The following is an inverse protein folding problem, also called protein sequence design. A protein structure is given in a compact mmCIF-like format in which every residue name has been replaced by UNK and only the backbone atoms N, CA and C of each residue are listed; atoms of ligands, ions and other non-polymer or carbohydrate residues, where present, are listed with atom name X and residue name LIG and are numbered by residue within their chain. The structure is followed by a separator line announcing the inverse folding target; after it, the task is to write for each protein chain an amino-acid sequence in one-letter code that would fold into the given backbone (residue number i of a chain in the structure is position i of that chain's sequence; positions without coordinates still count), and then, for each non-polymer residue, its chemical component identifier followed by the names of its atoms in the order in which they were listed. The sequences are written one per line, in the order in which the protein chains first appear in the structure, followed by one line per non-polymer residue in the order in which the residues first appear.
data_IF_526243670295
#
_entry.id   IF_526243670295
#
_cell.length_a   1.000
_cell.length_b   1.000
_cell.length_c   1.000
_cell.angle_alpha   90.00
_cell.angle_beta   90.00
_cell.angle_gamma   90.00
#
_symmetry.space_group_name_H-M   'P 1'
#
loop_
_entity.id
_entity.type
_entity.pdbx_description
1 polymer ?
#
# COMPACT_ATOMS: atom_id res chain seq x y z
N UNK A 1 -27.18 -19.79 -24.29
CA UNK A 1 -27.70 -19.51 -23.29
C UNK A 1 -27.02 -19.71 -21.80
N UNK A 2 -27.10 -18.85 -21.36
CA UNK A 2 -26.72 -18.35 -19.87
C UNK A 2 -26.95 -19.48 -19.04
N UNK A 3 -25.79 -19.93 -18.06
CA UNK A 3 -26.23 -21.09 -17.44
C UNK A 3 -26.29 -21.17 -15.94
N UNK A 4 -27.16 -20.88 -15.23
CA UNK A 4 -27.00 -21.05 -13.53
C UNK A 4 -26.63 -22.35 -13.24
N UNK A 5 -25.44 -21.92 -12.09
CA UNK A 5 -24.61 -23.22 -11.58
C UNK A 5 -25.62 -23.33 -9.73
N UNK A 6 -26.18 -22.33 -9.52
CA UNK A 6 -26.72 -22.06 -8.31
C UNK A 6 -25.67 -21.21 -6.80
N UNK A 7 -25.94 -21.75 -5.49
CA UNK A 7 -24.99 -21.52 -4.90
C UNK A 7 -23.47 -22.79 -4.56
N UNK A 8 -22.53 -22.29 -5.02
CA UNK A 8 -21.56 -22.76 -4.44
C UNK A 8 -20.31 -22.55 -3.43
N UNK A 9 -20.02 -23.70 -2.78
CA UNK A 9 -18.88 -23.83 -2.01
C UNK A 9 -17.43 -23.65 -2.38
N UNK A 10 -17.15 -24.01 -3.66
CA UNK A 10 -15.85 -23.64 -4.52
C UNK A 10 -16.22 -22.75 -5.57
N UNK A 11 -16.01 -21.39 -5.55
CA UNK A 11 -16.34 -20.53 -6.98
C UNK A 11 -15.27 -21.08 -8.17
N UNK A 12 -14.11 -20.84 -7.79
CA UNK A 12 -12.73 -21.21 -8.01
C UNK A 12 -12.80 -22.82 -8.79
N UNK A 13 -13.34 -23.66 -8.74
CA UNK A 13 -13.82 -24.98 -9.20
C UNK A 13 -14.75 -24.59 -11.10
N UNK A 14 -15.98 -23.98 -10.49
CA UNK A 14 -16.94 -23.50 -11.43
C UNK A 14 -15.92 -22.96 -12.62
N UNK A 15 -14.98 -22.08 -11.98
CA UNK A 15 -13.93 -21.03 -13.10
C UNK A 15 -13.37 -21.57 -13.74
N UNK A 16 -12.84 -22.87 -13.30
CA UNK A 16 -11.72 -23.87 -14.01
C UNK A 16 -12.67 -24.06 -14.75
N UNK A 17 -13.75 -25.17 -14.43
CA UNK A 17 -14.67 -26.00 -15.46
C UNK A 17 -15.12 -24.86 -16.79
N UNK A 18 -15.27 -23.61 -16.11
CA UNK A 18 -15.95 -22.69 -17.50
C UNK A 18 -15.04 -22.86 -18.36
N UNK A 19 -13.38 -22.75 -18.10
CA UNK A 19 -12.53 -22.71 -18.58
C UNK A 19 -12.17 -24.14 -19.42
N UNK A 20 -12.02 -24.96 -19.24
CA UNK A 20 -11.57 -26.21 -19.23
C UNK A 20 -13.01 -26.50 -20.57
N UNK A 21 -14.18 -25.95 -21.07
CA UNK A 21 -14.48 -26.23 -22.30
C UNK A 21 -14.01 -25.85 -23.42
N UNK A 22 -13.53 -24.85 -23.41
CA UNK A 22 -12.60 -24.10 -24.87
C UNK A 22 -13.35 -23.48 -25.46
N UNK A 23 -15.31 -23.26 -25.11
CA UNK A 23 -15.98 -23.05 -25.86
C UNK A 23 -16.54 -21.84 -25.49
N UNK A 24 -17.01 -20.63 -26.29
CA UNK A 24 -17.67 -19.56 -25.92
C UNK A 24 -18.95 -20.26 -24.53
N UNK A 25 -19.14 -19.54 -23.13
CA UNK A 25 -19.66 -19.87 -22.53
C UNK A 25 -19.91 -18.73 -21.36
N UNK A 26 -21.07 -18.48 -20.74
CA UNK A 26 -21.58 -17.58 -19.23
C UNK A 26 -22.03 -18.36 -18.35
N UNK A 27 -22.12 -18.20 -17.29
CA UNK A 27 -22.00 -18.84 -15.99
C UNK A 27 -22.80 -17.70 -15.04
N UNK A 28 -24.07 -18.45 -14.19
CA UNK A 28 -23.94 -17.59 -12.90
C UNK A 28 -24.03 -18.52 -11.89
N UNK A 29 -22.72 -17.79 -10.73
CA UNK A 29 -22.90 -18.81 -9.42
C UNK A 29 -23.09 -17.93 -8.58
N UNK A 30 -23.48 -18.30 -7.17
CA UNK A 30 -23.48 -17.68 -5.70
C UNK A 30 -22.04 -18.31 -5.06
N UNK A 31 -21.36 -17.58 -4.10
CA UNK A 31 -20.80 -17.88 -3.35
C UNK A 31 -20.91 -17.49 -1.44
N UNK A 32 -20.49 -17.95 -0.68
CA UNK A 32 -20.57 -17.11 0.77
C UNK A 32 -19.26 -16.60 0.67
N UNK A 33 -18.64 -15.14 1.11
CA UNK A 33 -18.03 -14.41 1.29
C UNK A 33 -17.95 -14.13 3.07
N UNK A 34 -16.97 -14.34 3.33
CA UNK A 34 -16.93 -13.62 4.50
C UNK A 34 -15.88 -12.52 4.67
N UNK A 35 -16.86 -11.44 5.08
CA UNK A 35 -16.09 -10.12 5.25
C UNK A 35 -15.19 -9.74 6.12
N UNK A 36 -14.38 -10.71 6.39
CA UNK A 36 -13.17 -10.16 7.71
C UNK A 36 -12.60 -8.68 7.64
N UNK A 37 -13.06 -8.07 7.19
CA UNK A 37 -12.59 -6.62 6.61
C UNK A 37 -13.59 -5.66 7.09
N UNK A 38 -14.53 -6.25 7.76
CA UNK A 38 -15.82 -5.37 8.17
C UNK A 38 -16.50 -6.36 9.26
N UNK A 39 -17.55 -6.83 9.20
CA UNK A 39 -18.70 -7.28 9.90
C UNK A 39 -17.99 -8.75 10.25
N UNK A 40 -17.00 -9.13 9.82
CA UNK A 40 -16.55 -10.95 9.91
C UNK A 40 -18.09 -11.88 9.99
N UNK A 41 -19.09 -11.37 9.05
CA UNK A 41 -20.19 -12.40 8.67
C UNK A 41 -19.98 -12.70 6.94
N UNK A 42 -20.68 -13.32 6.82
CA UNK A 42 -21.12 -14.24 5.48
C UNK A 42 -21.85 -12.74 4.74
N UNK A 43 -21.21 -12.70 3.61
CA UNK A 43 -22.48 -12.11 2.79
C UNK A 43 -22.22 -13.08 1.13
N UNK A 44 -23.66 -13.46 0.35
CA UNK A 44 -23.74 -13.74 -0.53
C UNK A 44 -23.45 -12.81 -1.56
N UNK A 45 -22.55 -13.27 -2.35
CA UNK A 45 -21.94 -12.72 -3.66
C UNK A 45 -22.46 -13.23 -4.76
N UNK A 46 -22.92 -13.16 -6.11
CA UNK A 46 -23.51 -13.36 -7.48
C UNK A 46 -21.99 -12.87 -8.44
N UNK A 47 -21.57 -14.10 -9.10
CA UNK A 47 -20.87 -14.23 -10.11
C UNK A 47 -21.56 -14.14 -11.22
N UNK A 48 -21.15 -13.03 -12.34
CA UNK A 48 -21.71 -13.45 -13.65
C UNK A 48 -20.28 -13.68 -14.64
N UNK A 49 -20.05 -14.76 -15.43
CA UNK A 49 -18.44 -15.44 -15.70
C UNK A 49 -18.77 -15.34 -17.00
N UNK A 50 -18.32 -14.84 -17.75
CA UNK A 50 -17.96 -15.19 -19.42
C UNK A 50 -16.44 -15.35 -19.77
N UNK A 51 -17.06 -16.55 -20.85
CA UNK A 51 -15.60 -16.76 -21.80
C UNK A 51 -15.91 -16.69 -22.68
N UNK A 52 -14.04 -16.36 -23.70
CA UNK A 52 -14.88 -16.87 -25.03
C UNK A 52 -13.33 -16.74 -25.44
N UNK A 53 -12.60 -17.69 -26.31
CA UNK A 53 -11.56 -17.76 -27.29
C UNK A 53 -10.64 -17.53 -26.03
N UNK A 54 -10.22 -17.22 -24.80
CA UNK A 54 -9.32 -16.48 -23.65
C UNK A 54 -10.17 -15.36 -23.73
N UNK A 55 -10.94 -14.51 -23.44
CA UNK A 55 -11.53 -13.28 -23.36
C UNK A 55 -12.28 -13.65 -21.67
N UNK A 56 -11.83 -13.99 -20.43
CA UNK A 56 -12.50 -13.97 -19.14
C UNK A 56 -12.51 -12.86 -18.79
N UNK A 57 -14.58 -12.55 -18.20
CA UNK A 57 -14.36 -11.44 -17.91
C UNK A 57 -15.77 -11.78 -16.65
N UNK A 58 -15.80 -10.99 -15.99
CA UNK A 58 -16.32 -11.05 -14.66
C UNK A 58 -17.24 -9.83 -14.05
N UNK A 59 -18.69 -9.71 -13.71
CA UNK A 59 -19.10 -9.09 -13.28
C UNK A 59 -19.57 -9.42 -11.32
N UNK A 60 -19.96 -8.91 -10.80
CA UNK A 60 -20.17 -9.46 -9.59
C UNK A 60 -21.35 -8.24 -8.77
N UNK A 61 -22.07 -9.06 -7.89
CA UNK A 61 -23.17 -7.98 -7.23
C UNK A 61 -23.97 -9.23 -5.81
N UNK A 62 -24.46 -8.11 -4.56
CA UNK A 62 -25.47 -8.94 -3.78
C UNK A 62 -26.80 -8.76 -4.08
N UNK A 63 -27.05 -8.28 -5.35
CA UNK A 63 -28.44 -8.37 -5.44
C UNK A 63 -29.25 -9.26 -6.37
N UNK A 64 -29.94 -10.41 -5.70
CA UNK A 64 -29.97 -11.68 -6.20
C UNK A 64 -31.18 -11.64 -6.90
N UNK A 65 -32.57 -11.10 -6.29
CA UNK A 65 -33.80 -11.28 -6.74
C UNK A 65 -33.78 -10.58 -8.65
N UNK A 66 -32.98 -9.54 -8.77
CA UNK A 66 -33.43 -8.99 -9.82
C UNK A 66 -32.82 -10.26 -11.24
N UNK A 67 -31.65 -10.12 -10.98
CA UNK A 67 -31.39 -11.26 -11.87
C UNK A 67 -31.49 -12.36 -12.10
N UNK A 68 -32.10 -13.34 -11.07
CA UNK A 68 -32.48 -14.83 -11.62
C UNK A 68 -33.52 -14.70 -12.30
N UNK A 69 -34.36 -13.60 -12.70
CA UNK A 69 -35.23 -13.84 -13.56
C UNK A 69 -34.73 -13.16 -15.14
N UNK A 70 -33.83 -12.76 -15.12
CA UNK A 70 -33.10 -12.07 -16.21
C UNK A 70 -32.54 -12.94 -17.10
N UNK A 71 -31.82 -13.60 -16.03
CA UNK A 71 -30.78 -15.71 -17.07
C UNK A 71 -32.25 -15.89 -17.72
N UNK A 72 -33.10 -16.33 -16.99
CA UNK A 72 -34.24 -17.49 -17.59
C UNK A 72 -34.93 -16.90 -19.00
N UNK A 73 -34.65 -15.51 -19.32
CA UNK A 73 -35.70 -14.74 -20.39
C UNK A 73 -34.83 -14.95 -21.49
N UNK A 74 -33.01 -15.29 -21.98
CA UNK A 74 -32.82 -14.49 -22.92
C UNK A 74 -33.04 -15.76 -23.43
N UNK A 75 -33.09 -15.11 -25.16
CA UNK A 75 -33.16 -16.07 -26.39
C UNK A 75 -31.97 -15.47 -27.84
N UNK A 76 -30.81 -14.66 -27.00
CA UNK A 76 -30.12 -13.85 -27.73
C UNK A 76 -28.74 -14.27 -27.65
N UNK A 77 -27.43 -14.08 -28.22
CA UNK A 77 -26.22 -14.74 -28.31
C UNK A 77 -25.72 -14.56 -26.67
N UNK A 78 -24.76 -15.67 -26.71
CA UNK A 78 -23.93 -15.44 -25.12
C UNK A 78 -23.47 -14.69 -24.55
N UNK A 79 -22.61 -14.01 -25.62
CA UNK A 79 -21.87 -12.47 -25.12
C UNK A 79 -23.22 -11.46 -25.26
N UNK A 80 -24.36 -11.01 -25.86
CA UNK A 80 -25.24 -10.27 -26.21
C UNK A 80 -25.68 -10.24 -25.02
N UNK A 81 -26.22 -11.18 -24.19
CA UNK A 81 -26.97 -11.66 -23.11
C UNK A 81 -26.20 -11.41 -21.93
N UNK A 82 -24.79 -11.67 -21.61
CA UNK A 82 -23.84 -10.95 -20.60
C UNK A 82 -24.03 -9.68 -20.64
N UNK A 83 -23.82 -8.75 -21.58
CA UNK A 83 -23.47 -7.48 -21.87
C UNK A 83 -25.07 -6.70 -21.61
N UNK A 84 -25.80 -7.28 -22.05
CA UNK A 84 -27.15 -6.94 -21.59
C UNK A 84 -27.56 -6.75 -20.39
N UNK A 85 -27.48 -7.98 -19.20
CA UNK A 85 -27.47 -7.84 -17.74
C UNK A 85 -26.62 -7.51 -17.24
N UNK A 86 -25.06 -6.99 -17.72
CA UNK A 86 -24.30 -5.93 -17.29
C UNK A 86 -25.11 -4.55 -17.47
N UNK A 87 -25.20 -3.83 -18.35
CA UNK A 87 -26.10 -3.00 -18.45
C UNK A 87 -27.62 -2.67 -17.74
N UNK A 88 -28.17 -3.97 -17.51
CA UNK A 88 -29.65 -3.57 -17.05
C UNK A 88 -29.46 -3.42 -15.26
N UNK A 89 -27.94 -4.20 -14.80
CA UNK A 89 -28.09 -3.90 -13.47
C UNK A 89 -26.84 -2.86 -13.08
N UNK A 90 -26.29 -2.33 -14.14
CA UNK A 90 -25.49 -1.24 -14.25
C UNK A 90 -23.74 -2.36 -13.20
N UNK A 91 -23.89 -3.15 -13.88
CA UNK A 91 -22.52 -4.15 -13.31
C UNK A 91 -20.85 -3.73 -13.92
N UNK A 92 -19.97 -3.86 -13.14
CA UNK A 92 -18.63 -3.23 -13.73
C UNK A 92 -18.27 -4.65 -14.82
N UNK A 93 -17.80 -4.09 -15.83
CA UNK A 93 -17.02 -4.86 -16.64
C UNK A 93 -15.92 -5.30 -16.39
N UNK A 94 -15.53 -6.29 -15.69
CA UNK A 94 -14.28 -6.57 -15.25
C UNK A 94 -13.67 -7.76 -16.47
N UNK A 95 -12.53 -7.53 -17.38
CA UNK A 95 -11.66 -8.21 -18.07
C UNK A 95 -10.65 -8.69 -17.19
N UNK A 96 -10.36 -9.69 -16.92
CA UNK A 96 -9.04 -10.69 -16.33
C UNK A 96 -8.21 -10.45 -17.10
N UNK A 97 -8.46 -10.70 -18.70
CA UNK A 97 -6.88 -10.86 -19.42
C UNK A 97 -6.19 -9.28 -19.87
N UNK A 98 -7.15 -8.23 -19.19
CA UNK A 98 -6.33 -7.05 -19.32
C UNK A 98 -5.96 -6.30 -18.21
N UNK A 99 -5.01 -5.15 -18.02
CA UNK A 99 -4.76 -4.71 -16.90
C UNK A 99 -5.67 -4.00 -16.12
N UNK A 100 -5.61 -4.45 -14.97
CA UNK A 100 -6.73 -3.94 -14.19
C UNK A 100 -6.37 -2.61 -13.36
N UNK A 101 -7.13 -1.35 -13.53
CA UNK A 101 -7.01 -0.03 -12.84
C UNK A 101 -7.36 -0.39 -11.63
N UNK A 102 -6.43 -0.31 -9.98
CA UNK A 102 -6.46 -0.16 -8.83
C UNK A 102 -7.38 1.20 -8.83
N UNK A 103 -8.65 0.88 -7.61
CA UNK A 103 -8.66 2.15 -7.38
C UNK A 103 -8.65 2.40 -6.16
N UNK A 104 -7.91 3.26 -5.66
CA UNK A 104 -7.26 4.22 -4.87
C UNK A 104 -8.47 4.09 -3.21
N UNK A 105 -7.69 3.40 -2.09
CA UNK A 105 -8.43 3.99 -1.01
C UNK A 105 -7.96 4.84 -0.10
N UNK A 106 -7.80 6.48 0.37
CA UNK A 106 -7.37 7.10 0.73
C UNK A 106 -7.38 7.28 2.58
N UNK A 107 -6.73 7.14 3.50
CA UNK A 107 -6.51 6.70 4.86
C UNK A 107 -5.95 7.99 5.39
N UNK A 108 -7.01 8.72 5.94
CA UNK A 108 -6.31 9.92 7.32
C UNK A 108 -5.11 9.29 8.43
N UNK A 109 -4.47 9.98 7.98
CA UNK A 109 -3.49 9.67 9.33
C UNK A 109 -3.08 11.27 10.43
N UNK A 110 -2.97 11.06 11.80
CA UNK A 110 -2.45 12.76 12.20
C UNK A 110 -1.41 12.97 11.65
N UNK A 111 -0.34 12.39 10.71
CA UNK A 111 0.34 12.68 10.19
C UNK A 111 0.52 13.12 8.79
N UNK A 112 -1.03 12.82 7.96
CA UNK A 112 -0.92 13.02 6.72
C UNK A 112 -1.93 12.23 6.11
N UNK A 113 -1.45 11.34 5.05
CA UNK A 113 -2.25 9.93 4.98
C UNK A 113 -1.34 8.97 4.31
N UNK A 114 -2.16 8.00 3.94
CA UNK A 114 -1.79 6.81 3.37
C UNK A 114 -2.87 6.43 2.03
N UNK A 115 -2.07 6.47 0.96
CA UNK A 115 -3.03 6.06 0.00
C UNK A 115 -2.69 4.77 -0.35
N UNK A 116 -3.88 3.74 -0.50
CA UNK A 116 -3.51 2.05 -0.54
C UNK A 116 -3.84 1.96 -2.29
N UNK A 117 -3.78 0.77 -2.40
CA UNK A 117 -3.60 0.49 -4.13
C UNK A 117 -4.39 -0.85 -4.17
N UNK A 118 -3.51 -1.98 -3.25
CA UNK A 118 -4.13 -3.37 -3.20
C UNK A 118 -4.59 -3.83 -1.61
N UNK A 119 -5.19 -2.90 -1.00
CA UNK A 119 -5.99 -3.00 0.35
C UNK A 119 -6.63 -3.95 0.55
N UNK A 120 -6.95 -5.28 1.36
CA UNK A 120 -7.49 -6.10 1.63
C UNK A 120 -8.25 -6.68 3.22
N UNK A 121 -8.12 -5.83 4.15
CA UNK A 121 -8.69 -5.65 5.55
C UNK A 121 -9.05 -4.58 6.20
N UNK A 122 -9.42 -4.47 7.37
CA UNK A 122 -9.92 -3.79 8.03
C UNK A 122 -9.86 -2.10 7.77
N UNK A 123 -8.35 -1.83 7.71
CA UNK A 123 -8.02 -0.19 7.65
C UNK A 123 -8.16 0.08 6.54
N UNK A 124 -8.52 -0.75 5.61
CA UNK A 124 -8.21 -0.19 4.22
C UNK A 124 -8.71 -1.35 3.01
N UNK A 125 -9.71 -1.35 2.38
CA UNK A 125 -10.21 -2.16 0.75
C UNK A 125 -10.03 -1.58 0.16
N UNK A 126 -9.29 -1.70 -1.19
CA UNK A 126 -9.35 -1.33 -2.75
C UNK A 126 -10.44 -2.02 -3.71
N UNK A 127 -10.68 -1.57 -4.40
CA UNK A 127 -11.40 -2.00 -5.79
C UNK A 127 -10.98 -1.80 -7.07
N UNK A 128 -11.64 -2.93 -7.63
CA UNK A 128 -11.03 -2.79 -9.03
C UNK A 128 -12.41 -2.52 -9.60
N UNK A 129 -12.92 -1.14 -10.52
CA UNK A 129 -14.19 -0.75 -10.60
C UNK A 129 -15.05 -0.74 -10.13
N UNK A 130 -14.74 -0.67 -8.79
CA UNK A 130 -15.86 -0.54 -7.90
C UNK A 130 -15.95 -2.05 -6.87
N UNK A 131 -15.63 -2.78 -7.12
CA UNK A 131 -15.54 -4.40 -6.61
C UNK A 131 -14.65 -4.72 -6.06
N UNK A 132 -14.89 -4.75 -4.45
CA UNK A 132 -14.03 -5.16 -3.98
C UNK A 132 -12.98 -6.20 -4.10
N UNK A 133 -11.69 -6.31 -4.14
CA UNK A 133 -10.66 -6.75 -4.66
C UNK A 133 -10.45 -7.93 -3.78
N UNK A 134 -10.96 -8.26 -2.76
CA UNK A 134 -11.25 -9.71 -1.84
C UNK A 134 -12.32 -10.54 -2.44
N UNK A 135 -13.36 -10.08 -3.06
CA UNK A 135 -14.04 -10.85 -4.28
C UNK A 135 -13.98 -11.34 -5.25
N UNK A 136 -12.93 -10.65 -6.44
CA UNK A 136 -12.44 -11.23 -7.04
C UNK A 136 -11.07 -12.28 -6.80
N UNK A 137 -10.43 -11.64 -5.85
CA UNK A 137 -9.47 -12.76 -5.59
C UNK A 137 -10.44 -14.14 -5.14
N UNK A 138 -11.33 -14.35 -4.38
CA UNK A 138 -12.03 -15.79 -3.69
C UNK A 138 -12.33 -16.36 -4.72
N UNK A 139 -12.95 -15.82 -5.83
CA UNK A 139 -13.29 -16.26 -7.31
C UNK A 139 -12.26 -16.92 -8.16
N UNK A 140 -11.10 -15.76 -8.06
CA UNK A 140 -10.47 -16.01 -9.04
C UNK A 140 -8.55 -15.99 -8.86
N UNK A 141 -8.52 -16.28 -7.61
CA UNK A 141 -6.96 -15.91 -6.77
C UNK A 141 -5.87 -16.73 -8.22
N UNK A 142 -6.11 -18.66 -8.09
CA UNK A 142 -5.10 -19.04 -9.01
C UNK A 142 -5.21 -18.97 -10.12
N UNK A 143 -6.36 -17.91 -10.82
CA UNK A 143 -6.01 -17.51 -12.24
C UNK A 143 -5.41 -15.67 -12.37
N UNK A 144 -6.01 -15.10 -11.09
CA UNK A 144 -5.27 -13.86 -11.65
C UNK A 144 -3.95 -13.68 -10.62
N UNK A 145 -3.75 -14.30 -9.74
CA UNK A 145 -2.14 -14.29 -9.26
C UNK A 145 -1.17 -15.19 -10.02
N UNK A 146 -1.94 -16.53 -9.87
CA UNK A 146 -0.71 -17.43 -10.59
C UNK A 146 -1.02 -18.69 -9.76
N UNK A 147 -1.33 -18.51 -8.45
CA UNK A 147 -1.19 -19.29 -7.55
C UNK A 147 -2.12 -18.92 -5.90
N UNK A 148 -2.51 -19.90 -5.87
CA UNK A 148 -3.90 -20.09 -4.60
C UNK A 148 -2.90 -19.14 -2.98
N UNK A 149 -1.82 -19.81 -2.95
CA UNK A 149 -0.90 -19.60 -1.80
C UNK A 149 -0.33 -17.87 -1.91
N UNK A 150 -0.45 -16.95 -3.25
CA UNK A 150 -0.13 -15.79 -3.34
C UNK A 150 -1.16 -14.61 -2.47
N UNK A 151 -0.54 -14.09 -1.54
CA UNK A 151 -1.56 -12.83 -1.37
C UNK A 151 -0.61 -12.05 -1.88
N UNK A 152 -1.40 -10.74 -2.13
CA UNK A 152 -1.01 -9.21 -3.16
C UNK A 152 0.26 -8.36 -2.36
N UNK A 153 1.13 -8.19 -2.90
CA UNK A 153 1.84 -7.55 -2.29
C UNK A 153 1.15 -6.12 -1.66
N UNK A 154 1.21 -5.47 -0.63
CA UNK A 154 0.48 -4.48 -0.04
C UNK A 154 1.58 -3.10 -0.96
N UNK A 155 0.61 -2.41 -2.27
CA UNK A 155 0.88 -1.34 -2.56
C UNK A 155 0.47 0.54 -1.77
N UNK A 156 1.13 0.91 -1.59
CA UNK A 156 0.31 1.78 -1.15
C UNK A 156 1.67 3.87 -1.11
N UNK A 157 0.93 4.68 -1.14
CA UNK A 157 1.62 5.42 -1.49
C UNK A 157 1.67 6.32 0.38
N UNK A 158 2.70 6.96 1.03
CA UNK A 158 2.62 7.54 2.27
C UNK A 158 2.98 9.34 1.98
N UNK A 159 1.88 9.62 2.14
CA UNK A 159 1.89 11.10 1.69
C UNK A 159 2.04 12.06 3.35
N UNK A 160 3.07 12.07 4.13
CA UNK A 160 3.44 12.89 5.10
C UNK A 160 2.76 14.80 4.89
N UNK A 161 1.94 15.22 5.69
CA UNK A 161 2.20 16.31 5.86
C UNK A 161 3.53 17.28 6.12
N UNK A 162 3.90 18.35 4.85
CA UNK A 162 5.10 18.80 4.52
C UNK A 162 5.43 19.70 6.71
N UNK A 163 4.95 19.87 7.13
CA UNK A 163 5.18 20.44 8.32
C UNK A 163 5.32 19.89 9.36
N UNK A 164 6.94 19.97 9.80
CA UNK A 164 7.82 18.99 10.67
C UNK A 164 6.65 18.89 12.14
N UNK A 165 6.95 17.79 12.99
CA UNK A 165 6.69 17.54 14.08
C UNK A 165 5.17 16.47 13.65
N UNK A 166 4.24 17.04 12.66
CA UNK A 166 2.77 16.90 11.90
C UNK A 166 3.14 15.77 11.38
N UNK A 167 4.37 15.97 10.15
CA UNK A 167 4.41 14.88 9.25
C UNK A 167 5.50 14.00 9.28
N UNK A 168 6.31 14.10 10.28
CA UNK A 168 7.06 12.99 10.87
C UNK A 168 6.04 11.97 11.37
N UNK A 169 6.69 11.11 10.75
CA UNK A 169 5.90 9.06 11.19
C UNK A 169 6.86 9.11 12.41
N UNK A 170 6.07 7.47 12.58
CA UNK A 170 6.75 6.58 14.12
C UNK A 170 8.33 6.59 13.84
N UNK A 171 8.81 6.38 14.68
CA UNK A 171 10.32 5.98 14.57
C UNK A 171 9.78 4.46 15.01
N UNK A 172 9.42 3.80 14.27
CA UNK A 172 9.18 2.20 14.58
C UNK A 172 9.79 0.73 13.79
N UNK A 173 10.15 -0.34 14.24
CA UNK A 173 10.09 -1.14 13.41
C UNK A 173 9.01 -2.41 13.41
N UNK A 174 9.67 -3.59 12.11
CA UNK A 174 8.83 -4.37 12.16
C UNK A 174 10.18 -6.02 12.32
N UNK A 175 8.87 -7.09 12.60
CA UNK A 175 9.78 -8.27 12.82
C UNK A 175 9.91 -9.30 11.65
N UNK A 176 8.73 -9.26 11.13
CA UNK A 176 8.49 -10.32 9.59
C UNK A 176 8.36 -9.09 8.17
N UNK A 177 7.66 -7.92 8.39
CA UNK A 177 7.28 -6.98 7.33
C UNK A 177 8.70 -6.86 6.80
N UNK A 178 8.99 -6.51 5.25
CA UNK A 178 9.85 -6.01 4.56
C UNK A 178 8.70 -4.87 3.85
N UNK A 179 10.35 -3.90 3.64
CA UNK A 179 9.47 -2.87 2.69
C UNK A 179 10.64 -2.41 1.71
N UNK A 180 9.74 -1.96 0.84
CA UNK A 180 10.97 -1.07 -0.12
C UNK A 180 10.48 0.39 -0.38
N UNK A 181 10.87 1.48 -0.33
CA UNK A 181 10.28 3.05 -0.68
C UNK A 181 11.27 3.53 -1.86
N UNK A 182 10.46 4.46 -2.92
CA UNK A 182 10.64 5.00 -3.83
C UNK A 182 10.11 6.17 -3.37
N UNK A 183 11.07 7.49 -3.19
CA UNK A 183 10.85 8.72 -3.55
C UNK A 183 10.29 9.48 -4.81
N UNK A 184 9.61 9.53 -4.70
CA UNK A 184 8.88 10.47 -5.63
C UNK A 184 8.42 11.98 -5.73
N UNK A 185 7.80 12.40 -4.53
CA UNK A 185 8.12 14.02 -4.44
C UNK A 185 8.95 14.51 -2.67
N UNK A 186 9.29 15.53 -3.06
CA UNK A 186 9.97 16.19 -1.43
C UNK A 186 9.01 17.63 -1.91
N UNK A 187 8.69 18.24 -0.56
CA UNK A 187 7.92 19.15 -0.34
C UNK A 187 8.88 20.15 -0.19
N UNK A 188 9.06 21.44 -1.40
CA UNK A 188 10.04 22.52 -1.47
C UNK A 188 9.93 23.45 -0.44
N UNK A 189 8.74 23.80 0.29
CA UNK A 189 9.17 24.50 1.57
C UNK A 189 9.76 23.98 2.87
N UNK A 190 9.53 22.83 2.96
CA UNK A 190 10.29 21.74 3.91
C UNK A 190 11.78 21.34 3.77
N UNK A 191 11.97 21.15 2.36
CA UNK A 191 12.96 20.74 1.97
C UNK A 191 13.54 21.59 1.04
N UNK A 192 14.01 22.62 0.98
CA UNK A 192 14.36 23.85 -0.01
C UNK A 192 15.48 23.37 -1.04
N UNK A 193 15.99 22.93 -0.27
CA UNK A 193 17.60 21.91 -0.95
C UNK A 193 17.49 20.99 -1.64
N UNK A 194 16.25 20.77 -2.13
CA UNK A 194 15.49 19.04 -2.79
C UNK A 194 16.48 17.74 -2.16
N UNK A 195 16.63 18.02 -0.38
CA UNK A 195 17.33 17.18 0.08
C UNK A 195 16.18 16.62 1.52
N UNK A 196 15.11 15.34 1.30
CA UNK A 196 14.63 15.28 2.78
C UNK A 196 15.17 14.47 3.14
N UNK A 197 14.31 13.71 4.59
CA UNK A 197 15.48 12.81 5.58
C UNK A 197 14.38 11.78 6.01
N UNK A 198 15.06 10.66 6.61
CA UNK A 198 14.36 9.80 6.81
C UNK A 198 15.53 9.25 7.65
N UNK A 199 14.81 9.09 9.00
CA UNK A 199 15.27 8.37 10.19
C UNK A 199 15.43 6.56 9.99
N UNK A 200 16.76 6.05 10.50
CA UNK A 200 16.93 4.54 9.31
C UNK A 200 18.29 4.21 10.30
N UNK A 201 17.48 3.07 11.04
CA UNK A 201 18.53 2.88 12.07
C UNK A 201 18.73 3.58 13.25
N UNK A 202 19.60 2.90 13.83
CA UNK A 202 20.77 3.73 15.16
C UNK A 202 22.06 4.73 14.80
N UNK A 203 22.34 5.70 15.60
CA UNK A 203 23.47 6.25 15.01
C UNK A 203 24.85 5.94 15.45
N UNK A 204 25.70 5.22 14.41
CA UNK A 204 26.75 4.64 14.58
C UNK A 204 28.16 5.82 15.29
N UNK A 205 27.78 6.56 15.36
CA UNK A 205 28.40 7.63 16.42
C UNK A 205 28.24 7.62 17.65
N UNK A 206 27.02 7.49 17.82
CA UNK A 206 26.26 7.54 19.54
C UNK A 206 26.47 6.01 19.53
N UNK A 207 26.05 5.26 18.95
CA UNK A 207 26.69 3.53 19.73
C UNK A 207 28.28 3.30 19.68
N UNK A 208 29.22 4.15 19.25
CA UNK A 208 30.27 4.32 19.31
C UNK A 208 30.78 4.83 21.04
N UNK A 209 29.68 5.62 21.33
CA UNK A 209 30.29 6.32 22.44
C UNK A 209 29.67 5.41 24.29
N UNK A 210 29.17 4.10 23.69
CA UNK A 210 29.15 3.37 24.54
C UNK A 210 29.92 2.17 24.67
N UNK A 211 29.98 1.14 25.49
CA UNK A 211 31.03 0.49 25.74
C UNK A 211 30.55 -1.09 24.99
N UNK A 212 29.18 -0.71 25.09
CA UNK A 212 28.36 -2.51 24.99
C UNK A 212 27.01 -1.68 24.20
N UNK A 213 26.22 -2.66 23.71
CA UNK A 213 25.06 -2.55 22.75
C UNK A 213 23.69 -2.65 23.75
N UNK A 214 24.32 -3.39 25.02
CA UNK A 214 23.36 -3.10 26.11
C UNK A 214 23.19 -1.71 27.30
N UNK A 215 24.43 -1.06 27.12
CA UNK A 215 24.79 -0.37 27.70
C UNK A 215 24.16 1.07 26.81
N UNK A 216 23.92 0.58 25.19
CA UNK A 216 23.68 2.17 24.22
C UNK A 216 22.15 1.80 24.36
N UNK A 217 21.39 0.77 24.03
CA UNK A 217 20.26 0.18 24.23
C UNK A 217 19.42 0.49 25.45
N UNK A 218 19.95 0.47 27.20
CA UNK A 218 19.54 1.27 27.78
C UNK A 218 19.38 2.72 28.00
N UNK A 219 20.67 2.95 27.20
CA UNK A 219 20.77 4.46 27.12
C UNK A 219 19.74 5.17 26.69
N UNK A 220 19.31 4.08 25.31
CA UNK A 220 17.98 4.88 24.63
C UNK A 220 16.81 4.87 25.07
N UNK A 221 16.32 3.30 25.70
CA UNK A 221 15.45 3.23 26.44
C UNK A 221 14.92 4.34 27.61
N UNK A 222 16.28 4.77 28.69
CA UNK A 222 16.14 5.98 29.66
C UNK A 222 15.79 7.29 28.55
N UNK A 223 16.33 8.09 27.70
CA UNK A 223 16.17 8.90 26.71
C UNK A 223 14.65 8.71 26.46
N UNK A 224 14.08 7.80 25.93
CA UNK A 224 12.66 7.78 25.27
C UNK A 224 11.73 7.81 26.39
N UNK A 225 12.12 7.37 27.52
CA UNK A 225 11.21 7.25 29.05
C UNK A 225 11.28 8.98 29.72
N UNK A 226 12.11 9.14 29.41
CA UNK A 226 12.36 10.70 29.78
C UNK A 226 11.70 11.48 28.69
N UNK A 227 11.77 11.54 27.65
CA UNK A 227 10.81 12.33 26.74
C UNK A 227 9.36 12.03 26.83
N UNK A 228 9.26 10.96 26.64
CA UNK A 228 8.03 10.18 27.18
C UNK A 228 7.14 10.64 27.91
N UNK A 229 7.63 10.90 28.81
CA UNK A 229 6.70 11.82 30.25
C UNK A 229 6.31 12.93 30.15
N UNK A 230 6.95 13.86 29.12
CA UNK A 230 6.39 15.03 28.92
C UNK A 230 5.74 15.02 27.52
N UNK A 231 5.75 14.72 27.02
CA UNK A 231 5.16 14.14 25.71
C UNK A 231 3.39 13.73 26.49
N UNK A 232 3.58 12.75 27.57
CA UNK A 232 2.34 12.57 27.84
C UNK A 232 1.07 13.17 27.99
N UNK A 233 1.98 14.36 29.38
CA UNK A 233 1.45 15.71 29.78
C UNK A 233 0.84 16.30 28.25
N UNK A 234 1.83 17.03 27.34
CA UNK A 234 1.55 17.50 26.43
C UNK A 234 0.23 16.75 25.59
N UNK A 235 0.28 15.81 25.63
CA UNK A 235 -0.52 14.77 24.99
C UNK A 235 -2.11 15.34 25.65
N UNK A 236 -1.86 14.84 26.65
CA UNK A 236 -3.28 15.03 27.79
C UNK A 236 -3.83 16.75 27.57
N UNK A 237 -2.69 17.66 27.00
CA UNK A 237 -3.11 18.81 27.05
C UNK A 237 -4.23 19.39 25.94
N UNK A 238 -3.72 18.25 24.65
CA UNK A 238 -4.51 18.80 23.51
C UNK A 238 -5.25 17.78 23.24
N UNK A 239 -5.66 16.69 24.64
CA UNK A 239 -6.91 15.84 24.04
C UNK A 239 -7.93 17.13 25.02
N UNK A 240 -7.45 17.47 25.90
CA UNK A 240 -8.39 18.95 26.52
C UNK A 240 -8.84 19.67 25.23
N UNK A 241 -7.88 20.29 24.42
CA UNK A 241 -7.97 21.45 23.53
C UNK A 241 -9.03 21.09 23.04
N UNK A 242 -8.48 19.40 21.74
CA UNK A 242 -9.42 18.87 21.04
C UNK A 242 -10.72 18.67 21.62
N UNK A 243 -11.01 17.99 22.85
CA UNK A 243 -12.19 17.66 23.37
C UNK A 243 -13.13 19.12 23.58
N UNK A 244 -12.86 20.38 23.80
CA UNK A 244 -13.19 21.52 23.69
C UNK A 244 -13.79 22.13 22.72
N UNK A 245 -12.94 21.86 21.46
CA UNK A 245 -13.18 21.79 20.29
C UNK A 245 -14.00 21.27 19.51
N UNK A 246 -14.79 20.14 20.14
CA UNK A 246 -16.06 18.77 19.86
C UNK A 246 -15.37 17.95 18.95
N UNK A 247 -14.31 17.83 18.64
CA UNK A 247 -13.53 17.43 17.45
C UNK A 247 -13.01 15.03 18.12
N UNK A 248 -13.44 14.41 17.06
CA UNK A 248 -13.13 13.10 17.45
C UNK A 248 -11.92 12.77 17.65
N UNK A 249 -11.63 12.19 18.49
CA UNK A 249 -10.26 11.82 18.72
C UNK A 249 -9.68 10.96 17.54
N UNK A 250 -8.30 11.17 16.99
CA UNK A 250 -7.72 10.59 16.00
C UNK A 250 -8.01 11.52 14.52
N UNK A 251 -9.23 12.19 14.56
CA UNK A 251 -9.46 13.49 13.54
C UNK A 251 -8.39 14.08 12.84
N UNK A 252 -8.09 13.90 11.93
CA UNK A 252 -7.23 15.16 11.00
C UNK A 252 -7.59 16.88 11.14
N UNK A 253 -6.23 17.28 11.33
CA UNK A 253 -6.59 18.67 11.69
C UNK A 253 -6.11 19.22 10.88
N UNK A 254 -6.39 20.68 10.43
CA UNK A 254 -5.32 21.58 9.28
C UNK A 254 -3.99 21.82 10.34
N UNK A 255 -2.71 22.60 9.60
CA UNK A 255 -1.19 22.75 10.17
C UNK A 255 -1.70 23.99 11.39
N UNK A 256 -2.53 25.12 10.56
CA UNK A 256 -3.01 26.19 11.56
C UNK A 256 -3.90 25.81 12.87
N UNK A 257 -4.40 24.78 12.49
CA UNK A 257 -4.74 24.39 14.09
C UNK A 257 -4.64 23.71 14.89
N UNK A 258 -3.32 22.84 14.30
CA UNK A 258 -2.11 21.77 14.99
C UNK A 258 -1.54 22.86 15.66
N UNK A 259 -0.62 23.94 14.89
CA UNK A 259 0.07 25.30 15.41
C UNK A 259 -0.78 25.98 16.43
N UNK A 260 -2.31 26.06 16.33
CA UNK A 260 -2.81 26.87 17.22
C UNK A 260 -2.67 26.11 18.81
N UNK A 261 -3.35 24.88 18.85
CA UNK A 261 -3.27 23.69 19.69
C UNK A 261 -1.52 24.08 20.35
N UNK A 262 -0.56 23.83 19.89
CA UNK A 262 0.27 23.70 20.34
C UNK A 262 1.01 25.51 20.92
N UNK A 263 0.24 26.25 20.28
CA UNK A 263 0.80 27.37 21.02
C UNK A 263 0.15 27.60 22.73
N UNK A 264 -1.10 26.77 22.59
CA UNK A 264 -1.67 26.51 24.30
C UNK A 264 -0.69 26.24 25.22
N UNK A 265 0.18 25.10 24.89
CA UNK A 265 1.08 24.26 25.36
C UNK A 265 2.25 25.50 26.30
N UNK A 266 2.33 24.85 27.68
CA UNK A 266 3.01 25.31 28.06
C UNK A 266 4.48 26.08 28.03
N UNK A 267 4.82 27.16 28.09
CA UNK A 267 5.97 27.42 27.13
C UNK A 267 7.31 26.85 27.96
N UNK A 268 7.50 26.50 29.23
CA UNK A 268 8.38 25.41 29.57
C UNK A 268 8.35 24.05 29.49
N UNK A 269 7.23 23.42 29.68
CA UNK A 269 7.03 21.95 28.96
C UNK A 269 7.39 22.10 27.75
N UNK A 270 7.07 22.83 26.74
CA UNK A 270 7.17 22.72 25.08
C UNK A 270 8.77 22.85 25.04
N UNK A 271 9.00 23.93 26.16
CA UNK A 271 10.89 23.98 25.66
C UNK A 271 11.40 22.63 26.14
N UNK A 272 11.14 21.87 27.28
CA UNK A 272 11.40 20.89 27.81
C UNK A 272 11.27 19.53 26.99
N UNK A 273 9.83 19.70 26.49
CA UNK A 273 9.69 18.60 25.13
C UNK A 273 10.75 18.65 24.05
N UNK A 274 11.21 19.68 23.37
CA UNK A 274 11.92 19.97 22.45
C UNK A 274 13.42 19.51 22.86
N UNK A 275 13.70 19.48 23.96
CA UNK A 275 15.21 19.66 24.61
C UNK A 275 15.58 18.16 24.44
N UNK A 276 14.44 16.73 25.48
CA UNK A 276 14.65 15.76 25.47
C UNK A 276 14.03 14.87 24.36
N UNK A 277 13.22 15.67 23.09
CA UNK A 277 13.43 14.97 21.58
C UNK A 277 14.49 15.12 21.01
N UNK A 278 15.55 16.08 21.03
CA UNK A 278 16.63 16.48 20.19
C UNK A 278 17.39 15.56 21.11
N UNK A 279 17.19 15.23 22.67
CA UNK A 279 18.56 14.54 23.25
C UNK A 279 18.08 12.81 22.42
N UNK A 280 16.46 12.59 22.50
CA UNK A 280 16.70 11.51 22.10
C UNK A 280 16.93 11.09 20.17
N UNK A 281 16.51 12.27 19.68
CA UNK A 281 16.90 11.84 18.22
C UNK A 281 17.69 11.81 17.89
N UNK A 282 19.45 12.09 19.07
CA UNK A 282 20.49 11.95 18.72
C UNK A 282 21.11 10.15 18.79
N UNK A 283 20.32 9.57 19.59
CA UNK A 283 20.44 8.48 19.00
C UNK A 283 20.06 7.81 17.66
N UNK A 284 19.50 8.09 16.40
CA UNK A 284 18.70 7.54 15.49
C UNK A 284 19.31 8.09 14.42
N UNK A 285 19.88 7.46 13.73
CA UNK A 285 20.68 8.09 11.88
C UNK A 285 19.87 8.72 11.58
N UNK A 286 20.10 9.80 10.71
CA UNK A 286 19.66 10.53 9.79
C UNK A 286 20.02 10.04 7.94
N UNK A 287 19.54 9.91 7.22
CA UNK A 287 19.66 9.80 5.70
C UNK A 287 18.76 10.77 4.77
N UNK A 288 20.17 11.35 4.18
CA UNK A 288 19.60 12.11 3.14
C UNK A 288 18.74 11.40 2.07
N UNK A 289 17.46 12.23 1.55
CA UNK A 289 16.73 11.51 0.80
C UNK A 289 16.79 13.00 -0.46
N UNK A 290 16.37 12.01 -1.63
CA UNK A 290 16.31 12.71 -3.13
C UNK A 290 15.00 12.10 -4.01
N UNK A 291 14.65 12.70 -4.83
CA UNK A 291 13.47 12.23 -5.43
C UNK A 291 14.40 11.16 -6.60
N UNK A 292 13.62 9.78 -6.34
CA UNK A 292 14.43 8.46 -7.13
C UNK A 292 15.07 7.54 -6.65
N UNK A 293 15.30 8.50 -4.76
CA UNK A 293 15.79 7.26 -4.01
C UNK A 293 15.30 6.14 -3.71
N UNK A 294 15.80 5.25 -3.16
CA UNK A 294 15.23 3.53 -2.83
C UNK A 294 15.59 2.99 -1.68
N UNK A 295 14.91 3.14 -0.43
CA UNK A 295 15.45 2.62 0.38
C UNK A 295 14.86 1.22 0.51
N UNK A 296 15.26 0.52 0.96
CA UNK A 296 15.00 -1.54 1.45
C UNK A 296 14.96 -1.42 2.77
N UNK A 297 13.93 -1.79 3.72
CA UNK A 297 13.73 -1.63 4.90
C UNK A 297 13.73 -3.35 5.07
N UNK A 298 14.90 -3.71 5.81
CA UNK A 298 14.37 -5.41 6.21
C UNK A 298 14.04 -5.56 7.67
N UNK A 299 13.50 -6.48 7.83
CA UNK A 299 13.01 -6.92 9.11
C UNK A 299 13.99 -6.46 10.58
N UNK A 300 14.02 -5.68 11.86
CA UNK A 300 13.96 -5.42 12.70
C UNK A 300 15.15 -4.01 12.71
N UNK A 301 15.11 -3.39 11.24
CA UNK A 301 15.43 -2.24 11.49
C UNK A 301 14.46 -0.77 12.14
N UNK A 302 14.98 -0.03 12.68
CA UNK A 302 14.43 0.97 12.85
C UNK A 302 14.22 2.10 11.82
N UNK A 303 12.63 2.37 11.76
CA UNK A 303 13.13 3.97 10.52
C UNK A 303 11.62 4.58 11.32
N UNK A 304 12.12 6.08 10.36
CA UNK A 304 10.94 6.94 10.41
C UNK A 304 10.94 7.68 9.10
N UNK A 305 10.09 7.81 8.13
CA UNK A 305 9.58 8.79 6.81
C UNK A 305 9.40 10.30 7.46
N UNK A 306 10.49 11.29 7.28
CA UNK A 306 10.27 12.70 8.01
C UNK A 306 9.17 13.65 7.04
N UNK A 307 8.77 14.38 7.78
CA UNK A 307 7.68 15.19 6.70
C UNK A 307 8.26 15.79 5.50
N UNK A 308 6.93 16.08 4.94
CA UNK A 308 6.68 16.08 3.76
C UNK A 308 8.06 15.22 2.52
N UNK A 309 8.25 14.17 2.43
CA UNK A 309 9.09 12.85 1.70
C UNK A 309 7.89 12.22 1.55
N UNK A 310 7.38 12.25 0.17
CA UNK A 310 6.39 11.45 -0.54
C UNK A 310 7.10 10.45 -0.83
N UNK A 311 6.49 8.85 -0.90
CA UNK A 311 6.95 7.75 -1.47
C UNK A 311 5.77 6.61 -1.56
N UNK A 312 6.57 5.76 -3.01
CA UNK A 312 5.66 4.68 -2.99
C UNK A 312 6.36 3.91 -2.36
N UNK A 313 5.53 2.37 -1.34
CA UNK A 313 5.94 1.63 -0.48
C UNK A 313 4.69 0.46 -1.44
N UNK A 314 6.22 -0.47 -1.45
CA UNK A 314 5.57 -1.85 -1.54
C UNK A 314 6.34 -2.74 -0.18
N UNK A 315 5.34 -3.86 0.16
CA UNK A 315 5.09 -4.02 1.47
C UNK A 315 5.08 -5.55 1.41
N UNK A 316 5.30 -6.25 2.15
CA UNK A 316 4.61 -7.91 2.33
C UNK A 316 3.51 -7.40 3.01
N UNK A 317 2.35 -7.95 3.13
CA UNK A 317 1.31 -8.23 3.50
C UNK A 317 0.86 -8.39 5.18
N UNK A 318 2.20 -8.10 5.60
CA UNK A 318 2.64 -8.00 7.26
C UNK A 318 1.86 -6.52 7.65
N UNK A 319 1.21 -6.76 9.11
CA UNK A 319 0.77 -5.35 9.19
C UNK A 319 1.28 -5.35 11.12
N UNK A 320 2.37 -5.67 11.37
CA UNK A 320 2.45 -5.39 13.05
C UNK A 320 3.60 -4.30 13.05
N UNK A 321 3.71 -3.78 13.90
CA UNK A 321 4.61 -2.53 14.41
C UNK A 321 5.05 -2.17 15.58
N UNK A 322 6.25 -2.21 15.92
CA UNK A 322 6.31 -1.92 16.82
C UNK A 322 7.33 -0.45 17.43
N UNK A 323 6.38 0.60 18.13
CA UNK A 323 7.03 2.13 18.12
C UNK A 323 7.75 2.36 18.89
N UNK A 324 8.86 2.49 18.39
CA UNK A 324 10.20 2.90 19.48
C UNK A 324 10.00 4.20 20.52
N UNK A 325 9.41 5.08 19.12
CA UNK A 325 8.96 6.92 19.74
C UNK A 325 8.59 7.44 19.04
N UNK A 326 7.63 8.48 19.38
CA UNK A 326 6.55 9.27 18.60
C UNK A 326 6.32 10.55 19.01
N UNK A 327 6.76 11.77 17.91
CA UNK A 327 6.72 13.32 18.63
C UNK A 327 5.30 13.65 18.60
N UNK A 328 4.19 12.90 17.75
CA UNK A 328 2.95 13.00 18.67
C UNK A 328 1.99 12.06 19.58
N UNK A 329 0.53 12.14 19.61
CA UNK A 329 -0.15 11.04 20.59
C UNK A 329 -0.25 10.20 19.40
N UNK A 330 0.25 8.55 20.12
CA UNK A 330 -0.24 7.15 19.42
C UNK A 330 -1.51 7.22 19.54
N UNK A 331 -2.10 6.96 18.50
CA UNK A 331 -4.13 6.54 18.62
C UNK A 331 -4.65 5.67 19.06
N UNK A 332 -3.23 4.17 18.20
CA UNK A 332 -3.94 2.81 18.14
C UNK A 332 -3.71 2.16 19.70
N UNK A 333 -2.77 2.32 20.45
CA UNK A 333 -2.27 1.78 21.20
C UNK A 333 -1.75 3.35 22.52
N UNK A 334 -1.85 2.60 23.58
CA UNK A 334 -1.44 3.83 24.75
C UNK A 334 -0.06 3.49 25.31
N UNK A 335 0.53 2.56 24.53
CA UNK A 335 2.43 2.63 25.22
C UNK A 335 2.95 2.32 23.96
N UNK A 336 4.24 2.80 24.05
CA UNK A 336 5.49 2.65 23.30
C UNK A 336 5.72 0.68 23.17
N UNK A 337 6.48 1.04 22.11
CA UNK A 337 7.10 -1.13 22.30
C UNK A 337 8.89 -0.91 22.51
N UNK A 338 9.04 0.21 22.64
CA UNK A 338 10.49 0.43 22.98
C UNK A 338 11.20 -0.38 23.27
N UNK A 339 10.71 -0.90 24.46
CA UNK A 339 11.63 -2.27 25.25
C UNK A 339 11.60 -3.20 24.00
N UNK A 340 10.40 -3.92 24.14
CA UNK A 340 10.06 -4.79 23.14
C UNK A 340 11.03 -4.90 21.97
N UNK A 341 11.06 -3.62 21.22
CA UNK A 341 11.76 -3.05 19.67
C UNK A 341 13.32 -3.53 19.83
N UNK A 342 13.37 -2.97 21.28
CA UNK A 342 15.21 -3.28 21.38
C UNK A 342 15.24 -4.40 21.94
N UNK A 343 14.74 -5.20 22.22
CA UNK A 343 15.34 -6.91 22.07
C UNK A 343 15.53 -7.71 20.98
N UNK A 344 14.26 -6.99 19.80
CA UNK A 344 14.75 -7.36 18.31
C UNK A 344 15.80 -6.44 17.33
N UNK A 345 16.09 -5.30 18.15
CA UNK A 345 16.79 -4.75 17.16
C UNK A 345 17.80 -4.93 16.54
N UNK A 346 17.94 -4.90 14.99
CA UNK A 346 19.20 -4.71 14.48
C UNK A 346 19.93 -3.37 14.86
N UNK A 347 21.46 -3.26 15.52
CA UNK A 347 22.12 -1.91 16.00
C UNK A 347 22.82 -2.17 14.53
N UNK A 348 23.42 -2.85 13.60
CA UNK A 348 24.53 -3.05 12.65
C UNK A 348 24.00 -1.84 11.96
N UNK A 349 25.27 -1.54 11.63
CA UNK A 349 24.71 -0.31 9.92
C UNK A 349 24.46 -1.24 8.64
N UNK A 350 23.05 -0.80 8.59
CA UNK A 350 22.26 -1.21 7.23
C UNK A 350 23.31 -0.99 6.00
N UNK A 351 23.87 -1.66 5.83
CA UNK A 351 24.64 -1.02 3.99
C UNK A 351 23.48 -0.26 3.19
N UNK A 352 24.03 0.20 2.06
CA UNK A 352 22.84 0.55 1.43
C UNK A 352 22.85 -0.54 0.07
N UNK A 353 21.55 -0.78 -0.20
CA UNK A 353 21.80 -1.92 -0.98
C UNK A 353 21.77 -1.30 -2.61
N UNK A 354 22.82 -2.13 -3.37
CA UNK A 354 23.16 -1.53 -4.39
C UNK A 354 22.40 -2.04 -5.86
N UNK A 355 21.35 -1.09 -6.38
CA UNK A 355 20.61 -1.23 -7.03
C UNK A 355 21.40 -2.06 -8.32
N UNK A 356 21.19 -2.86 -8.81
CA UNK A 356 21.51 -3.97 -9.80
C UNK A 356 21.07 -3.26 -11.08
N UNK A 357 21.87 -3.00 -12.14
CA UNK A 357 21.32 -2.65 -13.53
C UNK A 357 20.86 -4.30 -14.02
N UNK A 358 19.97 -4.38 -14.59
CA UNK A 358 19.35 -5.33 -15.29
C UNK A 358 19.84 -5.15 -16.77
N UNK A 359 19.59 -4.20 -17.12
CA UNK A 359 19.26 -3.51 -18.88
C UNK A 359 19.47 -2.66 -19.29
N UNK A 360 19.82 -1.64 -20.02
CA UNK A 360 19.99 -0.34 -20.23
C UNK A 360 18.19 0.36 -19.80
N UNK A 361 17.48 -0.31 -19.91
CA UNK A 361 16.20 0.18 -18.98
C UNK A 361 15.78 -0.04 -17.58
N UNK A 362 16.58 -1.23 -17.15
CA UNK A 362 16.05 -2.21 -16.06
C UNK A 362 16.84 -1.76 -14.82
N UNK A 363 16.37 -1.43 -13.95
CA UNK A 363 17.37 -2.00 -12.66
C UNK A 363 16.28 -2.15 -11.35
N UNK A 364 16.80 -3.54 -11.00
CA UNK A 364 16.51 -4.25 -9.58
C UNK A 364 17.02 -3.50 -8.77
N UNK A 365 15.83 -2.87 -7.98
CA UNK A 365 15.87 -1.72 -7.05
C UNK A 365 15.04 -2.16 -5.27
N UNK A 366 14.40 -3.81 -5.84
CA UNK A 366 14.45 -4.73 -4.36
C UNK A 366 14.20 -5.76 -5.01
N UNK A 367 14.95 -6.88 -3.76
CA UNK A 367 15.13 -8.70 -4.19
C UNK A 367 14.98 -9.08 -2.93
N UNK A 368 13.72 -9.15 -2.55
CA UNK A 368 13.34 -9.92 -1.37
C UNK A 368 12.66 -11.10 -1.45
N UNK A 369 12.88 -12.05 -0.67
CA UNK A 369 12.50 -13.34 -0.64
C UNK A 369 10.95 -13.87 -1.58
N UNK A 370 10.50 -12.98 -1.16
CA UNK A 370 9.14 -12.60 -0.78
C UNK A 370 8.42 -12.18 -2.31
N UNK A 371 9.26 -10.77 -2.71
CA UNK A 371 8.96 -9.64 -3.56
C UNK A 371 10.06 -9.59 -4.17
N UNK A 372 10.19 -8.87 -5.35
CA UNK A 372 10.91 -8.08 -6.05
C UNK A 372 10.66 -6.88 -7.17
N UNK A 373 10.99 -5.75 -7.22
CA UNK A 373 10.43 -4.22 -7.68
C UNK A 373 11.77 -4.01 -8.64
N UNK A 374 11.45 -3.75 -9.89
CA UNK A 374 12.24 -3.28 -10.74
C UNK A 374 11.68 -2.01 -11.54
N UNK A 375 12.58 -0.97 -11.25
CA UNK A 375 12.22 -0.06 -12.08
C UNK A 375 12.59 0.06 -13.33
N UNK A 376 11.85 0.42 -14.37
CA UNK A 376 12.30 0.91 -15.99
C UNK A 376 12.00 2.25 -16.21
N UNK A 377 13.02 2.59 -17.14
CA UNK A 377 13.11 3.94 -17.23
C UNK A 377 13.45 3.71 -19.15
N UNK A 378 11.95 4.03 -19.90
CA UNK A 378 11.76 4.14 -20.78
C UNK A 378 11.93 5.57 -21.74
N UNK A 379 13.12 5.75 -22.70
CA UNK A 379 13.29 7.23 -23.24
C UNK A 379 11.58 7.02 -24.28
N UNK A 380 11.28 8.85 -25.16
CA UNK A 380 10.25 8.62 -25.61
C UNK A 380 10.36 8.06 -26.91
N UNK A 381 9.31 6.96 -26.75
CA UNK A 381 9.16 6.41 -27.96
C UNK A 381 9.75 4.81 -28.00
N UNK A 382 10.15 4.73 -26.68
CA UNK A 382 10.05 3.33 -26.33
C UNK A 382 9.01 2.38 -25.73
N UNK A 383 9.34 1.20 -26.38
CA UNK A 383 8.01 0.29 -26.05
C UNK A 383 9.10 -0.99 -24.97
N UNK A 384 7.81 -1.35 -24.44
CA UNK A 384 8.36 -2.88 -23.68
C UNK A 384 7.27 -3.80 -23.44
N UNK A 385 7.19 -4.97 -23.84
CA UNK A 385 6.26 -6.18 -23.20
C UNK A 385 6.66 -6.67 -21.69
N UNK A 386 5.42 -6.62 -21.01
CA UNK A 386 5.28 -7.09 -19.51
C UNK A 386 4.34 -8.68 -20.19
N UNK A 387 5.31 -9.79 -19.94
CA UNK A 387 4.89 -11.26 -20.05
C UNK A 387 5.42 -11.74 -18.65
N UNK A 388 4.40 -12.30 -18.04
CA UNK A 388 4.01 -12.73 -16.81
C UNK A 388 3.91 -13.63 -16.45
N UNK A 389 4.10 -15.10 -15.74
CA UNK A 389 3.48 -15.95 -15.65
C UNK A 389 2.87 -15.96 -14.27
N UNK A 390 3.33 -14.87 -13.57
CA UNK A 390 2.65 -14.51 -12.29
C UNK A 390 1.68 -13.00 -12.42
N UNK A 391 0.88 -12.62 -11.10
CA UNK A 391 0.76 -11.67 -11.19
C UNK A 391 1.75 -10.40 -11.33
N UNK A 392 1.76 -8.86 -11.73
CA UNK A 392 2.51 -7.98 -10.80
C UNK A 392 1.59 -6.86 -11.05
N UNK A 393 2.36 -5.91 -10.40
CA UNK A 393 1.83 -4.58 -9.86
C UNK A 393 2.75 -3.49 -10.54
N UNK A 394 1.52 -3.11 -11.11
CA UNK A 394 2.35 -1.14 -12.05
C UNK A 394 2.02 -0.41 -11.82
N UNK A 395 2.94 0.59 -11.02
CA UNK A 395 2.67 2.21 -10.69
C UNK A 395 3.39 3.18 -11.55
N UNK A 396 3.13 4.05 -12.06
CA UNK A 396 3.26 5.35 -12.90
C UNK A 396 4.24 5.98 -11.74
N UNK A 397 5.51 6.93 -12.50
CA UNK A 397 6.28 7.28 -10.94
C UNK A 397 6.12 9.09 -11.94
N UNK A 398 6.70 9.07 -13.25
CA UNK A 398 7.16 10.07 -13.86
C UNK A 398 6.57 9.82 -15.34
N UNK A 399 6.38 10.81 -15.99
CA UNK A 399 6.48 11.23 -17.45
C UNK A 399 4.69 10.48 -18.34
N UNK A 400 4.94 10.18 -19.90
CA UNK A 400 3.59 9.66 -19.73
C UNK A 400 3.97 8.49 -20.65
N UNK A 401 3.06 8.03 -20.03
CA UNK A 401 2.87 6.09 -20.21
C UNK A 401 1.28 5.53 -21.06
N UNK A 402 1.53 4.72 -22.05
CA UNK A 402 0.34 3.79 -21.75
C UNK A 402 0.96 2.49 -21.66
N UNK A 403 -0.14 1.58 -21.02
CA UNK A 403 -0.45 0.20 -20.55
C UNK A 403 -1.64 -0.33 -21.18
N UNK A 404 -1.35 -0.93 -22.60
CA UNK A 404 -1.98 -1.47 -23.28
C UNK A 404 -3.04 -0.15 -24.04
N UNK A 405 -4.05 -0.56 -23.96
CA UNK A 405 -5.11 0.97 -24.36
C UNK A 405 -5.42 2.04 -23.45
N UNK A 406 -4.52 1.72 -22.22
CA UNK A 406 -4.95 2.40 -20.74
C UNK A 406 -3.55 3.48 -20.87
N UNK A 407 -4.32 5.01 -20.78
CA UNK A 407 -3.19 6.04 -20.33
C UNK A 407 -2.66 5.98 -18.60
N UNK A 408 -1.68 5.89 -18.76
CA UNK A 408 -0.86 5.98 -17.59
C UNK A 408 -0.60 7.23 -16.98
N UNK A 409 -1.23 8.28 -16.19
CA UNK A 409 -0.65 9.31 -15.59
C UNK A 409 0.04 8.94 -14.31
N UNK A 410 1.39 9.84 -13.79
CA UNK A 410 1.71 9.63 -12.53
C UNK A 410 0.89 8.98 -10.98
N UNK A 411 1.43 8.07 -10.60
CA UNK A 411 0.95 7.46 -9.31
C UNK A 411 -0.86 6.89 -9.73
N UNK A 412 -0.57 6.05 -10.97
CA UNK A 412 -1.90 5.59 -11.13
C UNK A 412 -1.83 3.96 -10.97
N UNK A 413 -1.73 3.24 -10.16
CA UNK A 413 -1.25 1.86 -10.21
C UNK A 413 -2.54 0.86 -10.76
N UNK A 414 -2.06 -0.13 -11.49
CA UNK A 414 -2.05 -0.93 -12.14
C UNK A 414 -2.12 -2.74 -11.78
N UNK A 415 -3.01 -3.44 -11.17
CA UNK A 415 -2.86 -5.34 -11.24
C UNK A 415 -2.79 -6.01 -12.45
N UNK A 416 -1.53 -6.38 -13.19
CA UNK A 416 -1.47 -7.25 -13.90
C UNK A 416 -1.64 -8.85 -13.95
N UNK A 417 -3.06 -9.15 -14.25
CA UNK A 417 -3.06 -11.08 -13.78
C UNK A 417 -2.36 -11.79 -14.70
N UNK A 418 -1.70 -12.84 -14.02
CA UNK A 418 -1.13 -14.45 -14.42
C UNK A 418 -1.61 -14.63 -15.34
N UNK A 419 -2.99 -14.64 -16.07
CA UNK A 419 -4.00 -14.68 -17.19
C UNK A 419 -3.87 -13.91 -18.36
N UNK A 420 -3.24 -12.11 -17.73
CA UNK A 420 -3.38 -11.20 -19.06
C UNK A 420 -2.42 -11.95 -20.07
N UNK A 421 -2.99 -11.49 -20.78
CA UNK A 421 -2.17 -11.04 -22.24
C UNK A 421 -0.89 -10.85 -22.68
N UNK A 422 0.21 -10.93 -22.46
CA UNK A 422 1.21 -9.49 -22.87
C UNK A 422 0.58 -8.61 -22.69
N UNK A 423 1.11 -7.42 -22.49
CA UNK A 423 1.06 -6.31 -22.20
C UNK A 423 2.27 -5.28 -22.65
N UNK A 424 1.80 -4.65 -24.27
CA UNK A 424 3.17 -3.39 -24.13
C UNK A 424 2.78 -2.28 -22.97
N UNK A 425 4.11 -1.46 -22.93
CA UNK A 425 4.02 -0.61 -22.18
C UNK A 425 4.21 0.56 -22.85
N UNK A 426 4.40 1.58 -23.12
CA UNK A 426 5.02 2.69 -24.46
C UNK A 426 5.44 4.08 -23.82
N UNK A 427 6.38 4.50 -23.82
CA UNK A 427 6.59 6.15 -23.73
C UNK A 427 5.18 6.63 -24.70
N UNK A 428 4.60 7.45 -24.45
CA UNK A 428 3.90 8.49 -24.99
C UNK A 428 4.20 9.62 -25.11
N UNK A 429 5.51 10.05 -24.46
CA UNK A 429 5.95 11.60 -23.91
C UNK A 429 6.73 11.61 -24.42
N UNK A 430 7.37 13.04 -24.58
CA UNK A 430 8.47 13.55 -25.21
C UNK A 430 9.70 13.72 -24.28
N UNK A 431 9.75 13.39 -22.97
CA UNK A 431 10.46 12.94 -22.04
C UNK A 431 10.64 11.51 -21.68
N UNK A 432 12.27 10.96 -20.86
CA UNK A 432 11.94 9.77 -20.32
C UNK A 432 10.70 9.72 -18.99
N UNK A 433 10.45 8.76 -19.11
CA UNK A 433 9.11 8.55 -18.27
C UNK A 433 9.35 6.87 -17.28
N UNK A 434 9.26 6.72 -16.27
CA UNK A 434 9.33 5.77 -14.94
C UNK A 434 8.51 5.43 -14.60
N UNK A 435 8.80 4.17 -14.34
CA UNK A 435 7.69 3.00 -13.93
C UNK A 435 7.93 1.69 -13.03
N UNK A 436 7.71 1.60 -11.89
CA UNK A 436 7.69 1.15 -11.12
C UNK A 436 6.68 -0.75 -11.82
N UNK A 437 7.25 -1.69 -11.32
CA UNK A 437 7.50 -3.29 -11.46
C UNK A 437 7.32 -4.22 -10.22
N UNK A 438 6.24 -4.37 -9.18
CA UNK A 438 6.39 -5.16 -8.05
C UNK A 438 5.78 -6.71 -8.80
N UNK A 439 6.45 -7.86 -8.27
CA UNK A 439 6.21 -9.28 -8.66
C UNK A 439 6.52 -9.94 -7.78
N UNK A 440 6.21 -10.81 -7.25
CA UNK A 440 6.56 -11.90 -6.09
C UNK A 440 7.74 -13.16 -6.94
N UNK A 441 8.25 -13.50 -5.90
CA UNK A 441 9.13 -14.76 -5.91
C UNK A 441 8.28 -16.12 -5.98
N UNK A 442 8.79 -16.74 -6.35
CA UNK A 442 7.71 -18.38 -6.83
C UNK A 442 9.12 -18.96 -5.79
#
# INVERSE_FOLDING_TARGET
MIKSLGKLSNPTKAVSTLLDTGEEACVVFEFDHVQHYSTGLPITITVICYYNEGDLRAAFTTELDPLSKAIGEQTDGIEHAYTKLLVAHQLSDINLQKPLKLDIQQIPKPWGQEIWYTGIETRGICTIQAVPLPWILDVFASIVTGSRELTPILLKILDPSPYEILGDLYFELHVKKREVYVVTHLDENAWPDSAGEIRFGFDPDMINTYADEQQFKKAYLTSVNDYRQVRDKIDARLDEIRSNAQLTEGERVPVETFRSWHSEIDPTLAAQEKQLREAMNLFTAKRSLRVGDVIQVNPCTPHSLQHGVRVIEFQTPHYERYILSFAQKVLTQNHWDTKEALDQVQIGVEETAEIQQLSETESLIADFEEFKVIRILLQPGMDKTIDADIYCLVISVEGSLALGEQQLVPEEGYYIPACARPVAISNTGTRPATILIAQPVQ
#
